data_IF_717451141586
#
_entry.id   IF_717451141586
#
_cell.length_a   1.000
_cell.length_b   1.000
_cell.length_c   1.000
_cell.angle_alpha   90.00
_cell.angle_beta   90.00
_cell.angle_gamma   90.00
#
_symmetry.space_group_name_H-M   'P 1'
#
loop_
_entity.id
_entity.type
_entity.pdbx_description
1 polymer ?
#
# COMPACT_ATOMS: atom_id res chain seq x y z
N UNK A 1 11.47 -9.76 35.05
CA UNK A 1 10.61 -10.27 35.13
C UNK A 1 10.76 -11.76 33.81
N UNK A 2 10.57 -11.63 32.69
CA UNK A 2 10.87 -12.37 31.55
C UNK A 2 12.02 -12.65 31.20
N UNK A 3 13.19 -11.95 31.56
CA UNK A 3 14.63 -12.74 31.46
C UNK A 3 15.18 -13.78 32.74
N UNK A 4 14.26 -13.43 33.27
CA UNK A 4 14.76 -14.33 34.90
C UNK A 4 14.20 -15.82 34.71
N UNK A 5 12.66 -15.91 33.78
CA UNK A 5 12.11 -17.00 33.44
C UNK A 5 12.88 -17.79 32.73
N UNK A 6 13.04 -17.38 31.75
CA UNK A 6 14.40 -17.74 30.42
C UNK A 6 15.35 -17.97 30.60
N UNK A 7 16.16 -17.38 31.84
CA UNK A 7 17.38 -18.31 32.63
C UNK A 7 16.68 -19.59 33.17
N UNK A 8 15.88 -19.70 33.71
CA UNK A 8 15.21 -21.16 34.39
C UNK A 8 14.80 -22.33 33.71
N UNK A 9 14.20 -21.53 32.52
CA UNK A 9 14.02 -22.19 31.25
C UNK A 9 15.18 -22.89 30.62
N UNK A 10 15.95 -22.31 30.67
CA UNK A 10 17.51 -22.50 29.66
C UNK A 10 18.85 -23.58 30.89
N UNK A 11 18.06 -23.31 31.90
CA UNK A 11 19.01 -24.37 33.17
C UNK A 11 17.97 -25.33 33.06
N UNK A 12 17.06 -25.72 32.68
CA UNK A 12 15.96 -26.87 32.74
C UNK A 12 16.17 -27.77 31.83
N UNK A 13 16.41 -27.18 30.27
CA UNK A 13 16.81 -27.61 29.15
C UNK A 13 18.34 -27.93 28.91
N UNK A 14 19.13 -28.01 29.94
CA UNK A 14 20.78 -28.03 29.69
C UNK A 14 21.01 -29.11 30.00
N UNK A 15 21.54 -29.94 29.14
CA UNK A 15 22.71 -31.45 29.34
C UNK A 15 23.50 -31.31 30.81
N UNK A 16 23.17 -32.34 31.36
CA UNK A 16 24.66 -32.34 32.63
C UNK A 16 25.98 -32.40 32.45
N UNK A 17 26.19 -32.80 31.29
CA UNK A 17 27.10 -33.52 30.46
C UNK A 17 28.05 -33.04 29.56
N UNK A 18 27.44 -31.64 28.72
CA UNK A 18 27.96 -31.07 27.65
C UNK A 18 27.67 -29.54 28.09
N UNK A 19 26.70 -29.29 29.25
CA UNK A 19 26.05 -28.12 29.36
C UNK A 19 25.90 -27.36 28.36
N UNK A 20 25.27 -28.07 27.07
CA UNK A 20 24.24 -27.11 26.07
C UNK A 20 23.15 -28.00 26.62
N UNK A 21 21.88 -26.87 25.44
CA UNK A 21 20.79 -27.90 25.29
C UNK A 21 20.70 -29.20 24.62
N UNK A 22 19.62 -29.59 25.30
CA UNK A 22 19.88 -30.96 24.81
C UNK A 22 19.66 -31.51 22.91
N UNK A 23 20.51 -32.17 22.85
CA UNK A 23 20.60 -33.09 21.57
C UNK A 23 20.18 -34.46 21.76
N UNK A 24 18.79 -34.57 21.16
CA UNK A 24 18.33 -35.99 21.16
C UNK A 24 18.63 -36.60 22.98
N UNK A 25 17.81 -36.35 23.08
CA UNK A 25 17.64 -36.83 24.46
C UNK A 25 17.05 -38.00 25.07
N UNK A 26 18.55 -38.92 25.59
CA UNK A 26 18.22 -40.46 25.94
C UNK A 26 18.04 -40.28 27.69
N UNK A 27 16.17 -40.92 28.04
CA UNK A 27 16.27 -41.33 29.38
C UNK A 27 16.49 -42.09 29.80
N UNK A 28 17.55 -42.34 31.25
CA UNK A 28 17.96 -43.27 32.07
C UNK A 28 16.99 -44.13 32.59
N UNK A 29 17.14 -45.09 33.20
CA UNK A 29 16.10 -46.05 34.09
C UNK A 29 15.92 -45.48 35.68
N UNK A 30 17.01 -44.56 35.74
CA UNK A 30 16.65 -43.45 36.67
C UNK A 30 15.96 -42.14 36.59
N UNK A 31 15.44 -41.90 35.66
CA UNK A 31 14.47 -40.82 34.58
C UNK A 31 14.88 -39.54 34.68
N UNK A 32 16.34 -39.17 34.32
CA UNK A 32 17.54 -38.50 34.31
C UNK A 32 17.53 -38.92 32.20
N UNK A 33 17.47 -37.25 31.50
CA UNK A 33 17.88 -37.63 30.63
C UNK A 33 19.29 -36.42 30.04
N UNK A 34 20.20 -37.47 29.07
CA UNK A 34 21.41 -36.68 28.52
C UNK A 34 21.36 -36.71 26.92
N UNK A 35 21.87 -35.86 26.49
CA UNK A 35 22.12 -36.20 25.04
C UNK A 35 22.85 -37.90 24.61
N UNK A 36 22.51 -37.95 23.01
CA UNK A 36 22.35 -39.46 22.94
C UNK A 36 24.16 -39.52 23.04
N UNK A 37 24.44 -38.58 22.22
CA UNK A 37 26.28 -38.23 22.51
C UNK A 37 26.94 -38.56 23.34
N UNK A 38 26.64 -37.77 24.27
CA UNK A 38 27.43 -38.12 26.04
C UNK A 38 27.15 -39.44 26.59
N UNK A 39 25.47 -39.98 25.72
CA UNK A 39 25.90 -41.18 26.66
C UNK A 39 26.60 -42.27 25.81
N UNK A 40 26.83 -41.80 24.85
CA UNK A 40 27.62 -42.72 23.99
C UNK A 40 29.35 -42.85 24.04
N UNK A 41 29.32 -41.30 24.49
CA UNK A 41 30.74 -40.99 24.72
C UNK A 41 31.08 -41.78 26.50
N UNK A 42 30.01 -41.45 27.35
CA UNK A 42 29.97 -42.75 28.59
C UNK A 42 30.22 -44.13 28.56
N UNK A 43 29.41 -44.79 27.62
CA UNK A 43 29.73 -46.10 27.22
C UNK A 43 30.58 -46.62 26.94
N UNK A 44 31.45 -45.41 25.85
CA UNK A 44 33.49 -46.03 25.43
C UNK A 44 33.78 -45.73 26.07
N UNK A 45 33.66 -44.92 27.85
CA UNK A 45 34.83 -45.18 29.08
C UNK A 45 34.06 -45.73 30.04
N UNK A 46 33.22 -46.65 29.53
CA UNK A 46 33.01 -47.52 31.16
C UNK A 46 32.58 -48.71 30.94
N UNK A 47 33.27 -49.32 30.02
CA UNK A 47 34.05 -50.65 28.99
C UNK A 47 33.91 -51.96 30.21
N UNK A 48 34.56 -51.63 31.34
CA UNK A 48 34.14 -52.58 32.44
C UNK A 48 33.57 -52.28 34.00
N UNK A 49 32.77 -51.28 33.68
CA UNK A 49 32.08 -50.50 34.60
C UNK A 49 30.67 -50.36 34.88
N UNK A 50 29.75 -50.23 36.19
CA UNK A 50 28.34 -50.28 36.03
C UNK A 50 28.47 -48.57 35.22
N UNK A 51 27.68 -47.93 34.49
CA UNK A 51 26.88 -47.14 33.83
C UNK A 51 26.54 -46.20 35.20
N UNK A 52 27.07 -44.49 35.47
CA UNK A 52 26.80 -44.09 36.53
C UNK A 52 25.94 -42.70 35.65
N UNK A 53 24.67 -42.72 36.53
CA UNK A 53 24.02 -40.98 35.87
C UNK A 53 24.74 -39.80 36.67
N UNK A 54 25.21 -39.23 35.87
CA UNK A 54 26.20 -37.76 35.79
C UNK A 54 25.41 -37.38 37.14
N UNK A 55 23.79 -36.68 37.27
CA UNK A 55 23.19 -36.28 38.23
C UNK A 55 23.00 -36.80 39.66
N UNK A 56 22.54 -38.27 39.60
CA UNK A 56 22.03 -39.36 41.03
C UNK A 56 22.51 -40.21 41.14
N UNK A 57 24.11 -40.57 40.47
CA UNK A 57 24.39 -41.45 40.75
C UNK A 57 24.38 -43.07 40.77
N UNK A 58 23.15 -42.90 40.28
CA UNK A 58 22.33 -44.29 40.38
C UNK A 58 23.10 -45.35 39.21
N UNK A 59 23.47 -46.28 39.41
CA UNK A 59 24.49 -47.48 38.76
C UNK A 59 23.37 -48.57 37.74
N UNK A 60 23.92 -48.84 36.79
CA UNK A 60 23.17 -49.65 35.85
C UNK A 60 23.75 -50.61 35.33
N UNK A 61 24.07 -51.94 35.30
CA UNK A 61 24.97 -53.33 34.74
C UNK A 61 24.93 -53.60 33.33
N UNK A 62 23.68 -53.35 32.91
CA UNK A 62 23.26 -53.27 31.59
C UNK A 62 22.33 -52.22 31.07
N UNK A 63 22.77 -51.37 30.04
CA UNK A 63 21.95 -50.58 29.25
C UNK A 63 21.56 -50.71 28.16
N UNK A 64 20.42 -52.18 27.98
CA UNK A 64 20.15 -52.33 27.23
C UNK A 64 18.69 -51.62 25.96
N UNK A 65 18.17 -50.78 26.70
CA UNK A 65 17.30 -49.76 25.57
C UNK A 65 17.06 -48.65 26.21
N UNK A 66 18.39 -47.28 25.76
CA UNK A 66 17.97 -46.34 26.34
C UNK A 66 16.87 -45.44 25.68
N UNK A 67 15.43 -45.39 25.19
CA UNK A 67 14.82 -44.90 24.81
C UNK A 67 14.98 -43.41 24.99
N UNK A 68 14.19 -43.00 23.10
CA UNK A 68 14.50 -40.99 23.40
C UNK A 68 13.21 -40.25 23.87
N UNK A 69 13.96 -39.50 24.55
CA UNK A 69 12.51 -38.78 25.01
C UNK A 69 11.77 -38.11 23.71
N UNK A 70 11.11 -38.02 23.30
CA UNK A 70 10.26 -37.31 22.58
C UNK A 70 9.80 -35.98 22.84
N UNK A 71 9.14 -36.09 24.56
CA UNK A 71 8.71 -34.56 24.84
C UNK A 71 9.92 -33.85 24.67
N UNK A 72 11.26 -34.18 25.83
CA UNK A 72 12.16 -33.13 26.19
C UNK A 72 12.90 -33.00 24.20
N UNK A 73 13.10 -33.78 23.82
CA UNK A 73 13.32 -33.77 21.88
C UNK A 73 12.89 -32.44 21.50
N UNK A 74 11.46 -32.61 21.46
CA UNK A 74 10.73 -31.59 21.23
C UNK A 74 10.90 -30.39 21.80
N UNK A 75 10.59 -30.09 23.21
CA UNK A 75 11.13 -28.92 24.03
C UNK A 75 12.07 -28.24 23.72
N UNK A 76 13.30 -29.44 23.87
CA UNK A 76 14.76 -28.66 23.49
C UNK A 76 15.08 -28.12 22.03
N UNK A 77 14.51 -28.89 20.99
CA UNK A 77 14.16 -28.15 19.54
C UNK A 77 13.92 -27.56 19.34
N UNK A 78 12.33 -26.78 19.64
CA UNK A 78 11.58 -25.94 19.70
C UNK A 78 12.12 -24.53 20.97
N UNK A 79 13.29 -24.59 21.75
CA UNK A 79 13.76 -24.10 22.64
C UNK A 79 14.93 -23.03 21.34
N UNK A 80 15.82 -23.99 21.25
CA UNK A 80 17.08 -24.11 20.29
C UNK A 80 16.22 -23.17 19.12
N UNK A 81 15.24 -23.30 18.69
CA UNK A 81 14.37 -22.40 17.27
C UNK A 81 14.47 -21.33 17.75
N UNK A 82 13.67 -21.13 18.80
CA UNK A 82 13.20 -19.73 19.72
C UNK A 82 14.31 -18.77 19.97
N UNK A 83 15.70 -19.83 20.47
CA UNK A 83 17.18 -19.24 20.79
C UNK A 83 17.60 -18.71 19.40
N UNK A 84 17.60 -19.19 17.96
CA UNK A 84 18.52 -18.99 17.14
C UNK A 84 17.39 -18.43 16.35
N UNK A 85 16.17 -18.28 16.48
CA UNK A 85 15.28 -16.61 15.84
C UNK A 85 15.58 -15.29 16.65
N UNK A 86 15.74 -15.64 17.89
CA UNK A 86 16.25 -14.58 18.62
C UNK A 86 18.00 -14.12 18.21
N UNK A 87 18.60 -14.78 17.93
CA UNK A 87 19.66 -14.49 17.83
C UNK A 87 19.92 -13.87 15.89
N UNK A 88 18.65 -14.90 15.03
CA UNK A 88 18.85 -14.10 13.71
C UNK A 88 18.26 -12.65 13.69
N UNK A 89 17.37 -12.34 14.63
CA UNK A 89 16.60 -11.17 14.85
C UNK A 89 17.60 -10.35 15.57
N UNK A 90 19.16 -10.82 15.54
CA UNK A 90 20.65 -9.89 15.74
C UNK A 90 21.47 -9.76 14.23
N UNK A 91 20.65 -10.91 12.86
CA UNK A 91 21.30 -10.20 12.04
C UNK A 91 21.68 -8.22 11.94
N UNK A 92 22.89 -7.95 11.89
CA UNK A 92 23.07 -6.44 11.60
C UNK A 92 22.71 -6.01 10.65
N UNK A 93 21.08 -5.57 10.61
CA UNK A 93 20.89 -4.39 9.73
C UNK A 93 21.29 -3.04 10.00
N UNK A 94 21.77 -2.37 9.02
CA UNK A 94 22.04 -1.17 9.01
C UNK A 94 21.20 -0.15 8.68
N UNK A 95 21.18 1.07 9.15
CA UNK A 95 20.21 2.39 8.58
C UNK A 95 20.50 2.59 7.35
N UNK A 96 19.45 2.69 6.80
CA UNK A 96 19.92 2.92 5.04
C UNK A 96 19.77 4.75 5.41
N UNK A 97 19.06 5.44 6.41
CA UNK A 97 19.49 6.72 6.10
C UNK A 97 20.23 7.36 6.30
N UNK A 98 21.59 6.57 6.81
CA UNK A 98 22.71 7.12 7.28
C UNK A 98 24.03 7.27 6.10
N UNK A 99 24.53 8.07 5.61
CA UNK A 99 25.31 8.58 4.61
C UNK A 99 26.54 8.10 4.90
N UNK A 100 27.09 8.52 6.01
CA UNK A 100 28.32 8.25 6.82
C UNK A 100 29.09 7.65 7.51
N UNK A 101 28.06 6.87 8.53
CA UNK A 101 28.04 6.10 9.77
C UNK A 101 27.09 4.58 9.30
N UNK A 102 27.61 3.65 9.22
CA UNK A 102 26.87 2.43 9.75
C UNK A 102 26.38 2.27 10.70
N UNK A 103 25.39 2.88 11.31
CA UNK A 103 24.81 2.64 12.09
C UNK A 103 23.51 1.55 12.18
N UNK A 104 23.71 0.74 13.52
CA UNK A 104 22.57 -0.06 13.72
C UNK A 104 20.69 0.29 13.40
N UNK A 105 20.46 -0.32 12.74
CA UNK A 105 18.92 0.02 12.53
C UNK A 105 18.54 -0.69 13.99
N UNK A 106 17.07 0.36 14.21
CA UNK A 106 16.28 -0.34 15.24
C UNK A 106 15.07 -0.82 14.91
N UNK A 107 14.49 -0.09 13.81
CA UNK A 107 13.22 -0.59 13.33
C UNK A 107 13.28 -0.51 12.14
N UNK A 108 12.22 -1.49 11.48
CA UNK A 108 11.63 -1.20 9.65
C UNK A 108 10.81 -0.71 9.68
N UNK A 109 10.74 0.33 8.62
CA UNK A 109 8.84 0.85 8.29
C UNK A 109 8.59 -0.41 7.04
N UNK A 110 7.57 -0.74 7.63
CA UNK A 110 7.04 -2.01 6.75
C UNK A 110 6.09 -1.50 5.23
N UNK A 111 5.82 0.29 5.57
CA UNK A 111 5.02 0.77 4.34
C UNK A 111 6.46 1.98 3.48
N UNK A 112 7.36 2.08 4.24
CA UNK A 112 8.69 2.93 3.67
C UNK A 112 9.41 2.23 3.12
N UNK A 113 9.61 1.02 3.78
CA UNK A 113 10.64 -0.16 3.08
C UNK A 113 11.69 -0.07 3.64
N UNK A 114 11.93 0.84 4.76
CA UNK A 114 13.38 1.46 4.86
C UNK A 114 13.71 1.38 6.44
N UNK A 115 14.79 0.33 6.75
CA UNK A 115 15.53 0.19 8.32
C UNK A 115 15.94 1.46 8.98
N UNK A 116 15.80 1.66 9.60
CA UNK A 116 16.19 3.15 10.26
C UNK A 116 16.83 2.94 11.86
N UNK A 117 18.06 3.76 11.86
CA UNK A 117 18.53 3.98 13.51
C UNK A 117 17.50 4.85 14.55
N UNK A 118 17.88 4.77 15.87
CA UNK A 118 17.11 5.22 16.62
C UNK A 118 16.81 6.93 16.25
N UNK A 119 17.59 7.42 15.82
CA UNK A 119 17.48 8.74 15.81
C UNK A 119 16.23 9.27 14.53
N UNK A 120 16.42 8.28 13.41
CA UNK A 120 15.40 8.08 11.70
C UNK A 120 14.50 8.04 12.39
N UNK A 121 14.30 6.66 13.30
CA UNK A 121 12.84 6.22 13.90
C UNK A 121 11.99 7.58 14.69
N UNK A 122 12.80 8.37 15.58
CA UNK A 122 12.02 9.59 16.28
C UNK A 122 11.68 9.84 15.33
N UNK A 123 12.20 10.91 14.34
CA UNK A 123 11.86 11.84 13.10
C UNK A 123 10.49 11.09 12.37
N UNK A 124 10.51 10.06 12.26
CA UNK A 124 9.68 9.33 11.43
C UNK A 124 8.28 9.07 12.14
N UNK A 125 8.42 8.96 13.70
CA UNK A 125 7.44 9.14 14.66
C UNK A 125 6.76 10.40 14.61
N UNK A 126 7.60 11.24 14.67
CA UNK A 126 7.10 12.75 14.97
C UNK A 126 6.65 13.81 13.96
N UNK A 127 6.96 13.50 12.99
CA UNK A 127 6.18 13.81 11.67
C UNK A 127 5.13 13.08 11.30
N UNK A 128 4.08 14.26 10.90
CA UNK A 128 2.45 13.76 10.62
C UNK A 128 2.51 12.95 9.40
N UNK A 129 3.06 13.29 8.22
CA UNK A 129 3.17 11.92 7.19
C UNK A 129 3.95 10.38 7.43
N UNK A 130 4.19 10.34 8.54
CA UNK A 130 4.71 8.88 8.67
C UNK A 130 4.33 8.56 10.75
N UNK A 131 3.40 9.50 11.44
CA UNK A 131 2.94 8.78 12.27
C UNK A 131 2.24 7.36 12.74
N UNK A 132 1.84 7.27 11.33
CA UNK A 132 0.44 6.35 11.43
C UNK A 132 1.57 4.78 10.72
N UNK A 133 3.18 4.93 10.38
CA UNK A 133 3.57 3.66 9.96
C UNK A 133 3.91 2.48 10.83
N UNK A 134 3.38 0.87 10.23
CA UNK A 134 4.05 0.21 10.57
C UNK A 134 5.39 -0.23 11.24
N UNK A 135 6.21 -0.11 12.17
CA UNK A 135 7.50 -0.12 12.78
C UNK A 135 7.50 -1.67 13.16
N UNK A 136 8.46 -2.47 12.88
CA UNK A 136 9.05 -3.30 13.29
C UNK A 136 10.20 -3.70 13.49
N UNK A 137 10.75 -5.28 14.01
CA UNK A 137 12.32 -5.07 14.32
C UNK A 137 12.68 -4.85 12.93
N UNK A 138 14.28 -4.85 13.12
CA UNK A 138 15.02 -4.87 12.16
C UNK A 138 15.30 -6.37 10.93
N UNK A 139 14.64 -5.97 9.55
CA UNK A 139 14.57 -6.94 8.75
C UNK A 139 15.53 -6.72 7.92
N UNK A 140 16.04 -7.73 7.59
CA UNK A 140 17.53 -7.82 6.78
C UNK A 140 16.82 -8.74 5.38
N UNK A 141 15.57 -9.15 5.50
CA UNK A 141 15.19 -9.55 3.91
C UNK A 141 13.79 -9.17 3.59
N UNK A 142 13.64 -9.03 2.49
CA UNK A 142 12.01 -8.48 1.91
C UNK A 142 11.42 -9.61 1.65
N UNK A 143 11.44 -10.95 2.46
CA UNK A 143 11.06 -12.06 1.78
C UNK A 143 10.29 -12.56 3.52
N UNK A 144 10.65 -11.76 4.53
CA UNK A 144 10.06 -11.70 5.99
C UNK A 144 8.95 -10.38 6.40
N UNK A 145 8.87 -9.78 5.10
CA UNK A 145 7.56 -8.99 5.01
C UNK A 145 6.21 -9.60 4.23
N UNK A 146 6.16 -10.67 3.93
CA UNK A 146 5.25 -11.66 3.06
C UNK A 146 4.02 -11.75 3.92
N UNK A 147 3.09 -12.02 3.75
CA UNK A 147 2.18 -12.24 4.51
C UNK A 147 2.22 -13.61 4.65
N UNK A 148 2.07 -14.30 6.00
CA UNK A 148 1.78 -16.11 5.97
C UNK A 148 0.91 -16.49 5.04
N UNK A 149 -0.29 -16.04 5.20
CA UNK A 149 -1.72 -16.47 4.50
C UNK A 149 -1.22 -16.12 2.49
N UNK A 150 -0.73 -14.70 2.74
CA UNK A 150 -0.99 -14.28 1.21
C UNK A 150 0.49 -14.06 0.96
N UNK A 151 1.02 -15.08 0.53
CA UNK A 151 2.40 -14.72 0.10
C UNK A 151 2.65 -13.92 -0.96
N UNK A 152 2.06 -13.34 -2.09
CA UNK A 152 2.19 -12.17 -3.08
C UNK A 152 2.09 -10.93 -2.00
N UNK A 153 1.50 -10.28 -1.11
CA UNK A 153 1.22 -9.48 -0.40
C UNK A 153 1.81 -9.33 0.84
N UNK A 154 1.99 -8.36 0.99
CA UNK A 154 3.22 -7.39 2.06
C UNK A 154 2.33 -7.11 3.41
N UNK A 155 2.72 -7.25 4.60
CA UNK A 155 2.29 -6.34 5.57
C UNK A 155 2.04 -5.10 5.76
N UNK A 156 1.36 -4.61 5.40
CA UNK A 156 0.94 -2.75 5.98
C UNK A 156 0.09 -2.44 6.85
N UNK A 157 -0.92 -2.91 7.75
CA UNK A 157 -1.19 -2.75 8.47
C UNK A 157 -1.34 -3.47 9.98
N UNK A 158 -1.57 -2.48 11.23
CA UNK A 158 -1.67 -3.08 12.33
C UNK A 158 -3.06 -3.57 12.87
N UNK A 159 -3.40 -4.97 13.13
CA UNK A 159 -4.78 -4.98 13.65
C UNK A 159 -4.68 -5.09 14.98
N UNK A 160 -5.44 -4.06 15.60
CA UNK A 160 -5.83 -4.28 17.16
C UNK A 160 -6.10 -5.27 18.18
N UNK A 161 -7.23 -6.46 17.27
CA UNK A 161 -7.78 -6.73 17.94
C UNK A 161 -6.87 -8.36 17.88
N UNK A 162 -5.97 -8.72 16.72
CA UNK A 162 -5.15 -9.95 16.65
C UNK A 162 -3.95 -9.62 16.99
N UNK A 163 -3.80 -7.94 17.58
CA UNK A 163 -2.72 -7.74 18.03
C UNK A 163 -1.22 -8.11 16.85
N UNK A 164 -1.49 -8.34 15.32
CA UNK A 164 -0.52 -8.29 14.99
C UNK A 164 -0.59 -7.55 13.11
N UNK A 165 0.69 -8.03 13.04
CA UNK A 165 0.80 -6.90 11.60
C UNK A 165 -0.13 -8.20 10.46
N UNK A 166 -1.13 -7.30 9.45
CA UNK A 166 -1.41 -7.88 8.27
C UNK A 166 -1.32 -6.99 7.28
N UNK A 167 -1.81 -7.95 6.23
CA UNK A 167 -1.80 -7.27 4.54
C UNK A 167 -3.57 -6.86 4.79
N UNK A 168 -3.34 -5.98 3.33
CA UNK A 168 -4.44 -5.78 2.62
C UNK A 168 -5.94 -7.01 2.67
N UNK A 169 -5.41 -8.01 2.09
CA UNK A 169 -6.15 -8.92 1.91
C UNK A 169 -6.72 -9.37 3.52
N UNK A 170 -5.75 -9.62 4.00
CA UNK A 170 -6.12 -9.83 5.89
C UNK A 170 -6.88 -8.93 6.71
N UNK A 171 -6.50 -7.67 5.98
CA UNK A 171 -7.99 -6.64 6.36
C UNK A 171 -9.35 -6.43 6.37
N UNK A 172 -9.34 -7.00 4.62
CA UNK A 172 -10.82 -7.17 4.05
C UNK A 172 -11.28 -8.30 4.66
N UNK A 173 -10.78 -9.88 4.62
CA UNK A 173 -11.01 -11.10 5.16
C UNK A 173 -12.12 -10.92 6.60
N UNK A 174 -12.88 -11.08 6.53
CA UNK A 174 -13.84 -10.95 7.93
C UNK A 174 -13.83 -12.35 8.63
N UNK A 175 -12.80 -13.21 8.36
CA UNK A 175 -12.64 -14.61 9.03
C UNK A 175 -11.80 -14.39 9.63
N UNK A 176 -10.65 -13.59 9.65
CA UNK A 176 -9.45 -13.32 10.57
C UNK A 176 -9.32 -12.64 11.31
N UNK A 177 -10.63 -11.91 11.86
CA UNK A 177 -10.72 -10.33 12.35
C UNK A 177 -11.67 -10.78 13.35
N UNK A 178 -11.31 -11.62 14.86
CA UNK A 178 -12.07 -11.24 16.10
C UNK A 178 -13.52 -11.52 16.05
N UNK A 179 -13.47 -12.52 17.35
CA UNK A 179 -14.38 -13.02 18.18
C UNK A 179 -15.69 -12.02 18.54
N UNK A 180 -15.42 -11.03 18.13
CA UNK A 180 -16.52 -10.18 18.58
C UNK A 180 -17.60 -9.40 17.21
N UNK A 181 -17.55 -10.39 15.98
CA UNK A 181 -18.36 -10.28 14.82
C UNK A 181 -19.58 -9.66 14.59
N UNK A 182 -20.76 -9.60 15.91
CA UNK A 182 -21.74 -8.76 15.85
C UNK A 182 -21.98 -7.63 15.25
N UNK A 183 -21.03 -6.49 16.01
CA UNK A 183 -21.42 -4.97 15.43
C UNK A 183 -21.01 -4.69 14.78
N UNK A 184 -19.82 -4.92 14.23
CA UNK A 184 -18.85 -4.18 12.72
C UNK A 184 -19.34 -5.13 11.50
N UNK A 185 -20.16 -5.88 11.71
CA UNK A 185 -20.72 -6.56 10.23
C UNK A 185 -21.91 -5.95 9.57
N UNK A 186 -22.89 -4.98 10.23
CA UNK A 186 -23.62 -4.21 10.44
C UNK A 186 -23.16 -2.82 8.96
N UNK A 187 -22.67 -2.68 9.98
CA UNK A 187 -21.50 -1.25 9.41
C UNK A 187 -21.05 -1.63 8.48
N UNK A 188 -20.60 -2.20 8.49
CA UNK A 188 -19.22 -3.12 7.06
C UNK A 188 -20.46 -3.00 5.80
N UNK A 189 -21.54 -3.76 5.80
CA UNK A 189 -22.24 -4.47 5.26
C UNK A 189 -22.82 -2.77 4.59
N UNK A 190 -23.74 -1.75 5.21
CA UNK A 190 -24.10 -0.97 5.10
C UNK A 190 -22.94 0.15 4.60
N UNK A 191 -21.39 -0.11 4.55
CA UNK A 191 -20.86 0.75 3.81
C UNK A 191 -20.58 0.26 2.11
N UNK A 192 -20.44 -1.11 2.28
CA UNK A 192 -20.23 -1.71 0.81
C UNK A 192 -20.88 -1.36 0.61
N UNK A 193 -22.30 -1.99 0.70
CA UNK A 193 -23.67 -1.18 -0.10
C UNK A 193 -23.89 0.21 -0.85
N UNK A 194 -23.38 1.12 0.27
CA UNK A 194 -23.53 2.68 0.09
C UNK A 194 -22.53 2.72 -1.35
N UNK A 195 -21.69 2.40 -1.01
CA UNK A 195 -20.16 2.55 -1.96
C UNK A 195 -20.86 1.80 -3.19
N UNK A 196 -21.19 0.31 -3.72
CA UNK A 196 -21.69 0.12 -4.41
C UNK A 196 -22.73 0.55 -5.30
N UNK A 197 -23.42 1.02 -4.78
CA UNK A 197 -24.68 2.11 -4.87
C UNK A 197 -23.78 3.37 -5.50
N UNK A 198 -23.19 4.35 -4.95
CA UNK A 198 -22.29 5.27 -5.35
C UNK A 198 -21.60 4.83 -6.63
N UNK A 199 -20.68 3.41 -6.82
CA UNK A 199 -19.93 3.18 -8.30
C UNK A 199 -21.26 3.21 -9.45
N UNK A 200 -22.32 2.25 -8.94
CA UNK A 200 -23.44 1.81 -9.87
C UNK A 200 -23.60 3.54 -10.52
N UNK A 201 -24.36 4.30 -9.83
CA UNK A 201 -24.35 5.98 -10.16
C UNK A 201 -23.46 6.59 -10.97
N UNK A 202 -22.17 6.37 -10.54
CA UNK A 202 -20.87 6.47 -11.07
C UNK A 202 -20.69 6.17 -12.77
N UNK A 203 -20.91 4.62 -12.87
CA UNK A 203 -21.08 3.87 -14.02
C UNK A 203 -22.13 4.58 -15.18
N UNK A 204 -23.47 4.86 -14.52
CA UNK A 204 -24.73 5.53 -15.33
C UNK A 204 -24.70 6.67 -15.62
N UNK A 205 -23.58 7.88 -14.84
CA UNK A 205 -23.34 8.63 -15.65
C UNK A 205 -21.94 9.17 -16.49
N UNK A 206 -21.03 8.19 -16.63
CA UNK A 206 -20.01 7.63 -17.59
C UNK A 206 -20.73 7.46 -18.74
N UNK A 207 -21.62 6.62 -18.70
CA UNK A 207 -22.25 5.98 -19.62
C UNK A 207 -23.38 7.03 -20.39
N UNK A 208 -23.86 7.89 -20.14
CA UNK A 208 -24.67 8.88 -20.04
C UNK A 208 -23.91 10.17 -20.90
N UNK A 209 -22.99 10.38 -20.38
CA UNK A 209 -21.66 11.17 -20.92
C UNK A 209 -21.17 10.60 -22.62
N UNK A 210 -20.79 9.17 -21.78
CA UNK A 210 -20.20 9.19 -23.22
C UNK A 210 -20.82 9.22 -24.68
N UNK A 211 -22.37 8.59 -24.45
CA UNK A 211 -23.81 8.64 -25.24
C UNK A 211 -24.16 10.31 -25.44
N UNK A 212 -23.69 11.33 -24.83
CA UNK A 212 -24.07 12.90 -25.22
C UNK A 212 -22.72 12.90 -26.22
N UNK A 213 -21.22 13.02 -25.55
CA UNK A 213 -19.52 12.90 -26.65
C UNK A 213 -20.23 12.39 -27.93
N UNK A 214 -20.80 11.21 -27.92
CA UNK A 214 -21.03 10.27 -29.23
C UNK A 214 -21.67 11.21 -29.98
N UNK A 215 -22.86 11.53 -29.40
CA UNK A 215 -23.68 12.37 -30.11
C UNK A 215 -23.39 13.60 -31.08
N UNK A 216 -22.90 14.63 -30.29
CA UNK A 216 -22.47 15.86 -30.63
C UNK A 216 -20.93 15.30 -31.26
N UNK A 217 -20.19 14.22 -31.26
CA UNK A 217 -19.36 14.01 -32.42
C UNK A 217 -19.95 13.51 -33.74
N UNK A 218 -21.55 13.10 -33.94
CA UNK A 218 -22.05 12.95 -35.14
C UNK A 218 -22.29 14.13 -35.33
N UNK A 219 -22.96 14.68 -34.35
CA UNK A 219 -23.36 16.32 -34.94
C UNK A 219 -22.06 17.23 -36.01
N UNK A 220 -20.95 16.67 -35.30
CA UNK A 220 -19.50 17.33 -35.54
C UNK A 220 -19.31 16.82 -37.26
N UNK A 221 -19.47 15.63 -37.32
CA UNK A 221 -19.33 14.58 -38.64
C UNK A 221 -20.03 15.12 -39.58
N UNK A 222 -21.39 15.51 -39.30
CA UNK A 222 -22.41 15.87 -39.61
C UNK A 222 -22.16 17.21 -40.73
N UNK A 223 -22.03 18.44 -39.73
CA UNK A 223 -21.68 19.58 -40.20
C UNK A 223 -20.08 19.53 -41.44
N UNK A 224 -19.40 18.07 -40.63
CA UNK A 224 -17.86 17.95 -41.96
C UNK A 224 -18.15 17.57 -43.50
N UNK A 225 -19.73 16.97 -43.46
CA UNK A 225 -19.48 16.55 -44.42
C UNK A 225 -20.94 17.35 -45.17
N UNK A 226 -21.32 18.64 -44.85
CA UNK A 226 -22.22 19.68 -45.67
C UNK A 226 -21.02 20.06 -46.67
N UNK A 227 -21.83 19.51 -48.14
CA UNK A 227 -20.91 20.10 -49.30
C UNK A 227 -20.53 21.64 -48.83
N UNK A 228 -19.75 22.17 -49.82
CA UNK A 228 -19.48 23.76 -49.59
C UNK A 228 -20.06 24.38 -50.51
N UNK A 229 -20.99 24.58 -50.83
CA UNK A 229 -22.47 25.39 -51.46
C UNK A 229 -22.85 26.05 -50.39
N UNK A 230 -23.41 26.68 -49.50
CA UNK A 230 -23.09 28.46 -50.30
C UNK A 230 -22.07 29.33 -49.56
N UNK A 231 -21.02 29.53 -49.78
CA UNK A 231 -20.26 30.11 -48.46
C UNK A 231 -20.38 31.90 -49.24
N UNK A 232 -21.26 32.34 -48.89
CA UNK A 232 -21.52 33.79 -48.96
C UNK A 232 -20.32 34.04 -47.86
N UNK A 233 -19.00 34.49 -48.28
CA UNK A 233 -18.35 34.84 -47.37
C UNK A 233 -18.68 36.15 -46.75
N UNK A 234 -18.75 36.27 -45.28
CA UNK A 234 -18.87 37.21 -44.10
C UNK A 234 -18.29 38.67 -45.03
N UNK A 235 -17.54 38.77 -45.63
CA UNK A 235 -16.84 39.53 -45.85
C UNK A 235 -17.54 39.99 -47.24
N UNK A 236 -17.95 39.57 -48.30
CA UNK A 236 -19.42 39.89 -49.51
C UNK A 236 -20.86 40.22 -49.00
N UNK A 237 -21.03 39.92 -47.38
CA UNK A 237 -22.58 40.03 -46.94
C UNK A 237 -22.12 41.52 -46.40
N UNK A 238 -20.95 42.02 -45.69
CA UNK A 238 -20.49 43.35 -44.98
C UNK A 238 -20.15 43.94 -46.32
N UNK A 239 -19.64 43.82 -47.30
CA UNK A 239 -19.69 44.77 -48.83
C UNK A 239 -20.85 45.01 -48.92
N UNK A 240 -21.84 44.08 -49.26
CA UNK A 240 -22.99 44.48 -49.42
C UNK A 240 -23.72 45.28 -48.44
N UNK A 241 -23.46 45.25 -47.29
CA UNK A 241 -23.97 46.07 -46.51
C UNK A 241 -23.47 47.44 -46.40
N UNK A 242 -22.22 47.23 -46.99
CA UNK A 242 -21.69 48.77 -46.94
C UNK A 242 -22.37 49.42 -47.86
N UNK A 243 -22.28 48.86 -48.77
CA UNK A 243 -22.71 49.36 -50.48
C UNK A 243 -24.22 49.74 -50.38
N UNK A 244 -24.61 49.23 -49.40
CA UNK A 244 -26.30 49.79 -49.35
C UNK A 244 -26.56 50.88 -48.56
N UNK A 245 -25.35 50.90 -47.55
CA UNK A 245 -25.17 52.61 -46.88
C UNK A 245 -25.18 53.23 -47.65
N UNK A 246 -23.84 52.96 -48.31
CA UNK A 246 -23.29 54.40 -49.49
C UNK A 246 -24.73 54.45 -50.17
N UNK A 247 -25.31 54.01 -50.78
CA UNK A 247 -26.16 54.28 -51.80
C UNK A 247 -27.66 55.00 -50.75
N UNK A 248 -27.82 54.38 -50.03
CA UNK A 248 -28.90 55.12 -48.98
C UNK A 248 -28.25 56.74 -48.89
N UNK A 249 -26.99 57.14 -48.67
CA UNK A 249 -26.34 58.28 -48.12
C UNK A 249 -26.41 58.99 -49.31
N UNK A 250 -25.68 58.43 -50.40
CA UNK A 250 -25.95 59.35 -51.87
C UNK A 250 -27.45 59.45 -52.43
N UNK A 251 -28.40 58.69 -52.14
CA UNK A 251 -30.02 59.01 -52.87
C UNK A 251 -29.90 60.32 -51.83
N UNK A 252 -29.98 60.35 -50.16
CA UNK A 252 -31.00 61.10 -49.18
C UNK A 252 -30.09 62.77 -49.82
N UNK A 253 -28.88 62.66 -49.92
CA UNK A 253 -27.78 63.51 -50.35
C UNK A 253 -28.20 64.71 -51.50
N UNK A 254 -28.77 63.17 -53.04
CA UNK A 254 -28.78 63.88 -53.71
C UNK A 254 -30.59 64.31 -53.58
N UNK A 255 -31.15 63.71 -52.65
CA UNK A 255 -32.80 64.15 -52.47
C UNK A 255 -32.70 65.57 -52.12
N UNK A 256 -31.87 66.04 -51.08
CA UNK A 256 -31.70 66.48 -50.31
C UNK A 256 -30.57 68.46 -51.10
N UNK A 257 -29.87 67.96 -51.87
CA UNK A 257 -29.27 68.86 -52.94
C UNK A 257 -30.19 69.10 -53.98
N UNK A 258 -31.00 68.61 -54.31
CA UNK A 258 -32.72 68.49 -55.39
C UNK A 258 -33.72 69.62 -54.64
N UNK A 259 -33.67 69.27 -53.71
CA UNK A 259 -34.55 70.38 -52.69
C UNK A 259 -34.16 71.90 -52.39
N UNK A 260 -33.01 71.63 -52.64
CA UNK A 260 -31.90 72.84 -52.12
C UNK A 260 -31.66 73.56 -53.57
N UNK A 261 -31.73 72.80 -55.28
CA UNK A 261 -31.88 73.26 -56.28
C UNK A 261 -33.71 73.88 -56.58
N UNK A 262 -34.35 73.35 -56.17
CA UNK A 262 -35.83 73.93 -56.14
C UNK A 262 -35.76 74.36 -55.68
N UNK A 263 -35.86 74.57 -54.03
CA UNK A 263 -35.97 76.05 -53.60
C UNK A 263 -34.81 77.30 -54.16
N UNK A 264 -33.82 76.78 -54.65
CA UNK A 264 -32.86 78.53 -55.43
C UNK A 264 -33.57 78.74 -56.54
N UNK A 265 -34.08 78.05 -57.16
CA UNK A 265 -35.07 77.79 -58.18
C UNK A 265 -36.44 79.03 -58.24
N UNK A 266 -36.75 79.28 -57.16
CA UNK A 266 -37.84 79.63 -56.19
C UNK A 266 -37.47 81.44 -55.51
N UNK A 267 -36.34 81.28 -55.77
CA UNK A 267 -35.77 82.57 -54.87
C UNK A 267 -35.16 83.38 -56.51
N UNK A 268 -34.84 82.75 -56.91
CA UNK A 268 -34.69 83.44 -58.44
C UNK A 268 -35.82 83.51 -59.12
N UNK A 269 -35.87 84.96 -59.34
CA UNK A 269 -37.10 85.93 -60.38
C UNK A 269 -36.53 85.23 -61.78
N UNK A 270 -36.99 84.87 -62.30
CA UNK A 270 -37.25 84.50 -64.18
C UNK A 270 -36.83 85.83 -64.69
N UNK A 271 -35.60 86.56 -65.19
CA UNK A 271 -35.69 87.59 -65.87
C UNK A 271 -36.18 86.91 -67.29
N UNK A 272 -37.35 88.06 -67.47
CA UNK A 272 -37.90 88.07 -69.16
C UNK A 272 -36.83 88.52 -69.93
N UNK A 273 -35.84 87.84 -70.39
CA UNK A 273 -35.19 88.10 -72.21
C UNK A 273 -35.33 87.53 -73.24
N UNK A 274 -36.19 87.92 -74.37
CA UNK A 274 -36.17 87.75 -75.17
C UNK A 274 -37.93 87.05 -75.78
N UNK A 275 -38.08 87.68 -76.32
CA UNK A 275 -39.01 87.79 -77.25
C UNK A 275 -38.96 89.08 -78.43
N UNK A 276 -38.39 88.97 -79.55
CA UNK A 276 -38.28 89.18 -80.75
C UNK A 276 -38.34 88.08 -81.59
#
# INVERSE_FOLDING_TARGET
>A
MEEHEQSRLEELLTCPVCQDIFSDPRQLPCGHSMCLSCLNDLLVHSSDSPLRCPDCRAQFREVVDVQRSYALAHISEDYKLCKSRRETLAKKVYCDCCSETKTLAFKTCLKCEVSMCKEHVRNHQELPAFTGHPLVGPLSDLAERKCPQHEDEVLRYYCNSSRRYICNICALDSKHLCVDSEKSSVLQRQLTDYLNQEFKTLIEHVAESAGAVSRLQEDFQYYRRRPPDLRVNGVTFILLFLWFIVLYYAYNYSVENQMLTEALEKQCPKTPSERL
#
